data_IF_545572047722
#
_entry.id   IF_545572047722
#
_cell.length_a   1.000
_cell.length_b   1.000
_cell.length_c   1.000
_cell.angle_alpha   90.00
_cell.angle_beta   90.00
_cell.angle_gamma   90.00
#
_symmetry.space_group_name_H-M   'P 1'
#
loop_
_entity.id
_entity.type
_entity.pdbx_description
1 polymer ?
#
# COMPACT_ATOMS: atom_id res chain seq x y z
N UNK A 1 9.50 18.52 -19.43
CA UNK A 1 9.52 18.12 -18.26
C UNK A 1 9.21 16.44 -18.37
N UNK A 2 10.65 15.76 -18.06
CA UNK A 2 10.47 14.00 -18.13
C UNK A 2 9.21 13.37 -17.20
N UNK A 3 8.08 12.97 -18.49
CA UNK A 3 6.69 11.99 -17.87
C UNK A 3 7.48 10.94 -17.19
N UNK A 4 7.03 11.09 -15.79
CA UNK A 4 7.14 10.01 -14.56
C UNK A 4 6.85 8.63 -15.63
N UNK A 5 7.19 7.48 -15.49
CA UNK A 5 7.13 6.10 -16.51
C UNK A 5 6.14 5.40 -15.74
N UNK A 6 6.63 5.43 -14.18
CA UNK A 6 5.95 4.69 -14.00
C UNK A 6 4.11 5.31 -12.98
N UNK A 7 4.22 6.74 -13.56
CA UNK A 7 2.68 7.51 -12.99
C UNK A 7 2.33 7.46 -14.37
N UNK A 8 2.95 7.28 -15.65
CA UNK A 8 2.44 6.98 -16.65
C UNK A 8 1.06 5.77 -16.91
N UNK A 9 2.06 4.36 -16.50
CA UNK A 9 1.79 3.22 -16.33
C UNK A 9 0.71 3.10 -15.46
N UNK A 10 0.69 4.28 -13.95
CA UNK A 10 -0.51 3.78 -13.07
C UNK A 10 -1.92 4.73 -13.90
N UNK A 11 -1.64 5.70 -14.98
CA UNK A 11 -2.54 6.51 -15.48
C UNK A 11 -2.61 5.76 -16.82
N UNK A 12 -2.42 4.64 -17.25
CA UNK A 12 -2.77 3.35 -18.30
C UNK A 12 -3.62 2.18 -17.65
N UNK A 13 -2.95 1.93 -16.53
CA UNK A 13 -4.12 1.28 -15.60
C UNK A 13 -5.55 1.52 -15.44
N UNK A 14 -5.97 3.09 -15.75
CA UNK A 14 -6.79 3.77 -14.94
C UNK A 14 -6.78 4.29 -13.50
N UNK A 15 -5.79 4.18 -13.20
CA UNK A 15 -5.62 4.42 -11.72
C UNK A 15 -4.94 5.68 -11.70
N UNK A 16 -5.74 6.61 -10.02
CA UNK A 16 -4.63 8.12 -10.04
C UNK A 16 -4.08 8.09 -8.81
N UNK A 17 -2.98 8.18 -8.17
CA UNK A 17 -2.79 8.70 -6.93
C UNK A 17 -4.00 9.46 -6.20
N UNK A 18 -4.13 9.37 -4.33
CA UNK A 18 -4.99 9.92 -3.78
C UNK A 18 -4.46 11.67 -3.65
N UNK A 19 -5.08 12.74 -4.36
CA UNK A 19 -4.74 13.85 -4.19
C UNK A 19 -4.29 14.70 -2.73
N UNK A 20 -4.55 14.13 -1.87
CA UNK A 20 -3.89 14.23 -0.52
C UNK A 20 -4.13 13.44 0.28
N UNK A 21 -3.36 13.49 1.62
CA UNK A 21 -3.03 12.44 2.34
C UNK A 21 -3.10 13.64 3.62
N UNK A 22 -4.13 13.49 5.17
CA UNK A 22 -4.04 14.42 5.68
C UNK A 22 -3.23 13.81 6.87
N UNK A 23 -2.19 14.76 7.71
CA UNK A 23 -1.10 14.00 8.80
C UNK A 23 -2.28 14.41 9.75
N UNK A 24 -2.39 13.00 10.43
CA UNK A 24 -3.33 12.56 11.72
C UNK A 24 -2.64 12.06 13.08
N UNK A 25 -1.22 12.25 13.17
CA UNK A 25 -0.03 12.05 13.77
C UNK A 25 1.07 12.34 14.16
N UNK A 26 1.70 12.14 14.96
CA UNK A 26 2.83 12.89 15.67
C UNK A 26 3.72 11.60 14.95
N UNK A 27 3.54 11.39 13.82
CA UNK A 27 5.24 10.42 12.91
C UNK A 27 4.65 10.68 11.51
N UNK A 28 6.27 10.58 10.58
CA UNK A 28 6.03 10.87 8.93
C UNK A 28 5.79 9.83 8.16
N UNK A 29 5.41 9.84 7.16
CA UNK A 29 4.41 9.31 6.49
C UNK A 29 5.59 8.07 5.79
N UNK A 30 6.99 9.06 6.19
CA UNK A 30 8.20 7.62 5.80
C UNK A 30 9.51 8.42 6.33
N UNK A 31 10.33 7.57 6.27
CA UNK A 31 11.78 7.91 6.67
C UNK A 31 13.04 7.47 5.59
N UNK A 32 13.91 8.06 5.27
CA UNK A 32 14.91 7.65 4.30
C UNK A 32 16.59 7.55 5.41
N UNK A 33 17.17 6.15 5.51
CA UNK A 33 18.18 5.80 6.15
C UNK A 33 19.10 5.46 4.81
N UNK A 34 19.77 6.30 4.74
CA UNK A 34 21.00 5.57 3.15
C UNK A 34 20.21 5.95 2.44
N UNK A 35 19.77 4.57 1.43
CA UNK A 35 19.09 4.51 0.18
C UNK A 35 17.93 4.22 0.62
N UNK A 36 17.51 3.72 1.75
CA UNK A 36 16.09 2.77 2.11
C UNK A 36 14.98 4.11 2.58
N UNK A 37 13.54 3.99 1.69
CA UNK A 37 12.53 4.66 2.36
C UNK A 37 11.92 3.42 2.90
N UNK A 38 11.85 3.76 4.51
CA UNK A 38 11.02 3.20 5.16
C UNK A 38 9.48 4.05 5.06
N UNK A 39 7.84 3.13 4.91
CA UNK A 39 7.16 4.08 4.52
C UNK A 39 5.92 3.38 6.08
N UNK A 40 5.22 4.21 6.42
CA UNK A 40 4.44 4.30 7.29
C UNK A 40 3.49 3.35 7.02
N UNK A 41 2.17 3.00 7.67
CA UNK A 41 1.32 1.61 7.73
C UNK A 41 0.46 2.67 6.68
N UNK A 42 -0.13 2.18 5.68
CA UNK A 42 -1.45 2.75 5.14
C UNK A 42 -2.46 1.86 5.13
N UNK A 43 -3.69 2.32 5.61
CA UNK A 43 -5.07 1.82 5.75
C UNK A 43 -5.68 1.72 3.97
N UNK A 44 -6.89 1.32 4.35
CA UNK A 44 -7.79 1.70 2.66
C UNK A 44 -8.40 2.48 2.99
N UNK A 45 -8.10 3.87 2.64
CA UNK A 45 -8.27 5.15 2.46
C UNK A 45 -8.26 5.81 1.97
N UNK A 46 -9.05 6.87 1.24
CA UNK A 46 -9.07 7.78 0.20
C UNK A 46 -9.42 9.31 0.87
N UNK A 47 -8.52 10.47 0.57
CA UNK A 47 -8.30 11.07 1.21
C UNK A 47 -9.06 11.27 3.22
N UNK A 48 -8.35 10.08 3.67
CA UNK A 48 -8.56 9.96 4.59
C UNK A 48 -9.86 9.81 5.38
N UNK A 49 -10.92 8.93 4.55
CA UNK A 49 -11.68 8.14 4.45
C UNK A 49 -11.49 6.79 4.20
N UNK A 50 -11.80 6.12 5.34
CA UNK A 50 -11.64 4.48 5.13
C UNK A 50 -12.92 4.37 4.29
N UNK A 51 -12.32 3.62 3.36
CA UNK A 51 -13.55 3.06 1.95
C UNK A 51 -13.86 1.36 2.31
N UNK A 52 -13.00 0.52 3.27
CA UNK A 52 -13.47 -0.77 3.37
C UNK A 52 -13.58 -1.08 5.34
N UNK A 53 -14.73 -0.75 6.08
CA UNK A 53 -14.02 -1.02 7.08
C UNK A 53 -14.86 -2.02 7.60
N UNK A 54 -14.33 -3.12 8.48
CA UNK A 54 -14.37 -4.03 8.84
C UNK A 54 -13.58 -5.01 8.71
N UNK A 55 -13.69 -6.05 9.68
CA UNK A 55 -13.16 -7.69 8.63
C UNK A 55 -13.62 -8.56 7.30
N UNK A 56 -12.96 -9.03 7.20
CA UNK A 56 -13.00 -9.74 6.40
C UNK A 56 -13.98 -10.81 6.91
N UNK A 57 -14.86 -11.30 5.37
CA UNK A 57 -15.54 -12.94 6.09
C UNK A 57 -17.00 -12.12 6.58
N UNK A 58 -17.06 -11.00 7.25
CA UNK A 58 -18.48 -10.49 7.62
C UNK A 58 -18.72 -9.20 6.73
N UNK A 59 -18.73 -9.35 5.61
CA UNK A 59 -19.59 -8.06 4.38
C UNK A 59 -18.57 -8.12 3.58
N UNK A 60 -17.24 -8.08 3.67
CA UNK A 60 -16.12 -8.42 2.77
C UNK A 60 -15.91 -9.83 1.90
N UNK A 61 -15.73 -9.94 0.54
CA UNK A 61 -15.09 -11.15 -0.22
C UNK A 61 -13.65 -10.76 -0.17
N UNK A 62 -12.82 -11.86 -0.65
CA UNK A 62 -11.40 -12.06 -1.19
C UNK A 62 -11.54 -10.65 -2.29
N UNK A 63 -11.78 -10.57 -3.18
CA UNK A 63 -11.68 -9.73 -4.25
C UNK A 63 -12.26 -8.54 -3.67
N UNK A 64 -12.62 -8.06 -2.84
CA UNK A 64 -13.00 -6.65 -2.34
C UNK A 64 -11.67 -6.52 -1.16
N UNK A 65 -11.67 -7.36 -0.54
CA UNK A 65 -10.29 -7.24 0.54
C UNK A 65 -9.00 -6.98 -0.13
N UNK A 66 -8.57 -7.65 -1.38
CA UNK A 66 -7.41 -7.07 -2.60
C UNK A 66 -7.71 -5.90 -3.07
N UNK A 67 -8.88 -5.20 -2.95
CA UNK A 67 -9.19 -3.85 -3.58
C UNK A 67 -8.96 -3.21 -2.41
N UNK A 68 -9.10 -3.40 -1.46
CA UNK A 68 -8.71 -2.69 -0.41
C UNK A 68 -7.04 -2.18 0.15
N UNK A 69 -6.58 -3.70 -0.19
CA UNK A 69 -4.69 -3.78 -0.07
C UNK A 69 -4.22 -3.01 -1.46
N UNK A 70 -5.04 -2.99 -2.28
CA UNK A 70 -4.48 -1.82 -3.61
C UNK A 70 -4.45 -0.74 -3.08
N UNK A 71 -5.67 -0.36 -2.56
CA UNK A 71 -6.21 1.03 -2.10
C UNK A 71 -4.93 1.44 -0.88
N UNK A 72 -4.42 0.53 0.02
CA UNK A 72 -3.35 1.14 0.77
C UNK A 72 -2.22 1.07 -0.33
N UNK A 73 -1.68 0.37 -1.00
CA UNK A 73 -0.36 0.53 -2.24
C UNK A 73 -0.74 1.93 -2.84
N UNK A 74 -1.71 2.29 -2.98
CA UNK A 74 -2.01 3.64 -3.67
C UNK A 74 -1.55 4.94 -2.85
N UNK A 75 -1.87 4.60 -1.61
CA UNK A 75 -1.79 5.35 -0.17
C UNK A 75 -0.22 4.99 -0.18
N UNK A 76 0.75 4.30 -0.40
CA UNK A 76 2.35 4.30 -0.39
C UNK A 76 2.60 4.76 -1.13
N UNK A 77 2.49 4.61 -2.48
CA UNK A 77 2.99 5.43 -4.12
C UNK A 77 2.76 6.69 -3.49
N UNK A 78 1.80 7.16 -3.40
CA UNK A 78 1.74 8.92 -2.57
C UNK A 78 2.24 9.38 -1.67
N UNK A 79 2.75 9.10 -0.71
CA UNK A 79 3.76 9.08 0.15
C UNK A 79 5.21 8.67 -0.23
N UNK A 80 5.75 7.35 -1.19
CA UNK A 80 6.79 8.00 -1.66
C UNK A 80 7.00 9.04 -2.55
N UNK A 81 5.88 9.40 -3.94
CA UNK A 81 5.70 10.35 -4.02
C UNK A 81 5.93 11.87 -3.55
N UNK A 82 5.50 12.02 -2.51
CA UNK A 82 5.57 13.55 -1.55
C UNK A 82 6.94 13.18 -0.96
N UNK A 83 7.73 12.55 -0.87
CA UNK A 83 8.61 12.10 0.18
C UNK A 83 10.24 12.39 -1.31
N UNK A 84 9.88 11.94 -2.33
CA UNK A 84 10.92 11.87 -3.23
C UNK A 84 10.91 12.98 -4.68
N UNK A 85 9.58 13.29 -5.02
CA UNK A 85 9.17 13.99 -5.99
C UNK A 85 8.52 13.17 -7.21
N UNK A 86 9.24 12.11 -7.17
CA UNK A 86 8.75 11.05 -8.35
C UNK A 86 8.93 9.39 -7.84
N UNK A 87 8.02 9.00 -8.32
CA UNK A 87 7.69 7.06 -8.19
C UNK A 87 9.02 6.76 -9.15
N UNK A 88 9.37 7.00 -9.96
CA UNK A 88 10.94 6.64 -10.69
C UNK A 88 12.18 6.62 -10.19
N UNK A 89 11.92 7.68 -8.85
CA UNK A 89 12.78 7.40 -7.89
C UNK A 89 13.18 6.08 -7.26
N UNK A 90 12.30 5.29 -7.54
CA UNK A 90 12.20 3.81 -6.61
C UNK A 90 13.54 3.18 -7.55
N UNK A 91 14.15 2.40 -7.31
CA UNK A 91 14.85 1.47 -7.28
C UNK A 91 14.44 -0.22 -7.45
N UNK A 92 13.71 -0.19 -6.08
CA UNK A 92 13.50 -1.46 -5.87
C UNK A 92 12.29 -1.73 -4.81
N UNK A 93 11.08 -2.80 -5.03
CA UNK A 93 10.39 -2.48 -3.34
C UNK A 93 11.20 -4.08 -2.73
N UNK A 94 11.32 -3.60 -1.51
CA UNK A 94 12.59 -4.56 -0.74
C UNK A 94 11.69 -5.21 0.42
N UNK A 95 10.48 -4.70 0.84
CA UNK A 95 9.81 -5.36 1.41
C UNK A 95 8.28 -4.42 1.97
N UNK A 96 7.31 -5.62 1.64
CA UNK A 96 5.75 -5.50 2.30
C UNK A 96 5.50 -6.11 3.26
N UNK A 97 4.96 -5.51 4.58
CA UNK A 97 4.25 -6.19 4.96
C UNK A 97 2.91 -5.59 5.53
N UNK A 98 1.68 -6.50 5.49
CA UNK A 98 0.39 -6.41 5.25
C UNK A 98 -0.23 -7.67 6.38
N UNK A 99 -1.49 -6.44 6.45
CA UNK A 99 -1.96 -6.41 8.45
C UNK A 99 -3.69 -6.52 7.64
N UNK A 100 -4.14 -7.78 7.77
CA UNK A 100 -5.84 -8.05 7.30
C UNK A 100 -6.77 -8.18 8.70
N UNK A 101 -7.63 -7.29 8.95
CA UNK A 101 -8.53 -7.25 9.78
C UNK A 101 -9.71 -8.78 9.21
N UNK A 102 -9.57 -9.28 10.50
CA UNK A 102 -9.87 -10.89 10.58
C UNK A 102 -10.91 -11.62 11.26
N UNK A 103 -11.32 -12.49 11.12
CA UNK A 103 -12.18 -13.92 12.44
C UNK A 103 -10.89 -14.28 12.37
N UNK A 104 -10.54 -14.65 14.06
CA UNK A 104 -9.78 -16.02 13.96
C UNK A 104 -10.23 -17.22 13.39
N UNK A 105 -8.88 -17.62 12.88
CA UNK A 105 -8.85 -18.73 11.78
C UNK A 105 -9.15 -18.68 10.61
N UNK A 106 -9.14 -17.21 9.57
CA UNK A 106 -9.24 -17.23 8.60
C UNK A 106 -7.74 -17.41 7.90
N UNK A 107 -8.02 -18.28 6.94
CA UNK A 107 -6.70 -18.47 6.38
C UNK A 107 -6.40 -18.14 5.05
N UNK A 108 -7.09 -16.53 4.25
CA UNK A 108 -6.91 -16.36 3.27
C UNK A 108 -6.16 -14.74 3.26
N UNK A 109 -6.16 -14.20 4.84
CA UNK A 109 -5.24 -13.07 4.79
C UNK A 109 -3.90 -12.76 3.75
N UNK A 110 -3.13 -13.10 3.81
CA UNK A 110 -2.21 -13.60 2.50
C UNK A 110 -3.00 -13.10 0.85
N UNK A 111 -3.49 -14.04 0.30
CA UNK A 111 -4.11 -13.61 -0.69
C UNK A 111 -4.61 -12.33 -0.80
N UNK A 112 -5.15 -11.74 0.05
CA UNK A 112 -5.91 -10.35 0.31
C UNK A 112 -4.79 -9.23 0.18
N UNK A 113 -3.87 -9.56 0.81
CA UNK A 113 -2.51 -8.84 0.50
C UNK A 113 -1.66 -8.67 -1.44
N UNK A 114 -2.26 -9.97 -1.76
CA UNK A 114 -1.83 -9.88 -3.04
C UNK A 114 -2.18 -8.82 -3.79
N UNK A 115 -3.37 -8.07 -3.17
CA UNK A 115 -3.84 -6.94 -4.44
C UNK A 115 -3.05 -5.76 -4.02
N UNK A 116 -2.26 -5.48 -3.24
CA UNK A 116 -0.96 -4.41 -2.70
C UNK A 116 0.08 -5.42 -3.27
N UNK A 117 0.69 -6.10 -3.48
CA UNK A 117 1.77 -7.08 -4.36
C UNK A 117 1.76 -7.03 -5.69
N UNK A 118 0.43 -7.34 -6.14
CA UNK A 118 0.40 -7.09 -7.72
C UNK A 118 0.38 -5.35 -8.25
N UNK A 119 0.04 -4.77 -7.73
CA UNK A 119 0.19 -3.40 -7.74
C UNK A 119 1.65 -2.72 -8.28
N UNK A 120 2.19 -3.62 -7.46
CA UNK A 120 4.17 -3.07 -7.12
C UNK A 120 4.72 -3.58 -8.34
N UNK A 121 4.44 -4.76 -7.81
CA UNK A 121 4.89 -5.79 -9.70
C UNK A 121 4.50 -5.08 -11.02
N UNK A 122 3.11 -4.75 -10.95
CA UNK A 122 2.48 -3.93 -12.22
C UNK A 122 3.50 -2.87 -12.66
N UNK A 123 3.58 -1.89 -11.61
CA UNK A 123 4.49 -0.86 -11.68
C UNK A 123 5.69 -0.84 -11.89
N UNK A 124 6.32 -1.68 -11.27
CA UNK A 124 7.91 -1.92 -11.18
C UNK A 124 8.49 -3.10 -11.76
N UNK A 125 7.52 -3.56 -12.53
CA UNK A 125 7.77 -5.29 -12.65
C UNK A 125 8.67 -6.26 -11.72
N UNK A 126 10.23 -6.40 -12.41
CA UNK A 126 10.95 -7.41 -11.46
C UNK A 126 11.68 -6.57 -10.60
N UNK A 127 11.60 -5.63 -10.42
CA UNK A 127 12.01 -4.57 -8.96
C UNK A 127 11.04 -4.44 -8.40
N UNK A 128 9.80 -4.30 -8.66
CA UNK A 128 8.08 -4.55 -7.84
C UNK A 128 8.11 -6.35 -6.74
N UNK A 129 8.60 -7.31 -7.00
CA UNK A 129 8.74 -8.41 -6.43
C UNK A 129 9.55 -8.07 -5.13
N UNK A 130 9.32 -8.42 -4.12
CA UNK A 130 9.76 -8.13 -2.98
C UNK A 130 9.87 -9.41 -1.70
N UNK A 131 10.04 -9.06 -0.18
CA UNK A 131 9.70 -10.00 0.14
C UNK A 131 8.84 -9.62 1.37
N UNK A 132 8.46 -10.30 2.07
CA UNK A 132 6.66 -10.40 2.69
C UNK A 132 6.43 -11.01 3.65
N UNK A 133 5.92 -10.24 4.74
CA UNK A 133 4.75 -10.71 5.53
C UNK A 133 4.03 -10.35 5.64
N UNK A 134 2.70 -11.86 5.96
CA UNK A 134 1.05 -11.19 5.26
C UNK A 134 0.97 -12.16 7.16
N UNK A 135 -0.23 -11.22 8.39
CA UNK A 135 -1.21 -11.65 8.72
C UNK A 135 -1.99 -11.20 9.29
N UNK A 136 -2.93 -11.38 9.96
CA UNK A 136 -4.49 -11.41 10.21
C UNK A 136 -4.05 -10.72 11.79
N UNK A 137 -4.90 -9.59 11.87
CA UNK A 137 -5.14 -8.89 13.04
C UNK A 137 -6.62 -8.81 13.71
N UNK A 138 -6.85 -8.69 14.71
CA UNK A 138 -8.35 -8.36 15.23
C UNK A 138 -8.92 -7.44 15.08
N UNK A 139 -8.19 -6.05 14.67
CA UNK A 139 -8.76 -4.69 14.57
C UNK A 139 -7.35 -4.04 13.97
N UNK A 140 -7.49 -2.99 13.37
CA UNK A 140 -6.23 -2.05 12.37
C UNK A 140 -7.33 -0.41 12.78
N UNK A 141 -6.59 0.81 12.69
CA UNK A 141 -7.01 1.80 12.80
C UNK A 141 -8.29 2.49 12.02
N UNK A 142 -8.90 3.16 12.54
CA UNK A 142 -10.46 3.43 11.72
C UNK A 142 -11.36 2.50 11.38
N UNK A 143 -10.94 1.24 12.27
CA UNK A 143 -11.55 -0.07 11.49
C UNK A 143 -11.47 -0.69 10.50
N UNK A 144 -10.19 -0.05 9.71
CA UNK A 144 -10.41 -0.68 8.94
C UNK A 144 -10.06 -2.36 7.96
N UNK A 145 -10.44 -2.25 6.94
CA UNK A 145 -10.34 -3.94 6.67
C UNK A 145 -8.37 -4.45 6.18
N UNK A 146 -7.80 -3.19 5.97
CA UNK A 146 -6.39 -3.59 5.54
C UNK A 146 -5.72 -2.73 5.66
N UNK A 147 -4.32 -2.68 6.50
CA UNK A 147 -3.32 -1.97 6.44
C UNK A 147 -2.09 -2.84 5.98
N UNK A 148 -0.85 -1.86 5.02
CA UNK A 148 0.02 -2.05 4.23
C UNK A 148 1.02 -1.13 4.59
N UNK A 149 2.28 -1.75 5.14
CA UNK A 149 3.83 -1.01 5.24
C UNK A 149 4.63 -1.74 4.11
N UNK A 150 5.43 -0.36 3.52
CA UNK A 150 6.66 -1.01 2.58
C UNK A 150 8.12 -0.41 2.82
N UNK A 151 8.86 -1.16 3.01
CA UNK A 151 10.51 -0.10 2.92
C UNK A 151 10.67 -0.47 1.21
N UNK A 152 11.51 0.32 0.29
CA UNK A 152 11.83 0.78 -0.96
C UNK A 152 13.41 0.88 -0.63
N UNK A 153 13.76 0.72 -1.99
CA UNK A 153 15.11 1.31 -2.02
C UNK A 153 15.36 2.36 -3.30
N UNK A 154 15.90 3.05 -3.13
CA UNK A 154 15.92 4.53 -3.48
C UNK A 154 17.19 4.42 -4.92
N UNK A 155 16.96 5.26 -5.92
CA UNK A 155 18.18 5.49 -7.03
C UNK A 155 19.58 5.98 -6.90
#
# INVERSE_FOLDING_TARGET
MSICAIESRLSAMGLALPPSAPSRALFLPGKISGKLLFLSGQICEWEGVPQYCGPVGEGFDLAEGQAAARMCALNLLFSIKALTGSLDSVAEVIRLGGFVAAPPGYGEGPFIVNGASQMFIDLYGEAGRHARTAVNVASLPANALVEVEAVVELR
#
